data_IF_339239743681
#
_entry.id   IF_339239743681
#
_cell.length_a   1.000
_cell.length_b   1.000
_cell.length_c   1.000
_cell.angle_alpha   90.00
_cell.angle_beta   90.00
_cell.angle_gamma   90.00
#
_symmetry.space_group_name_H-M   'P 1'
#
loop_
_entity.id
_entity.type
_entity.pdbx_description
1 polymer ?
#
# COMPACT_ATOMS: atom_id res chain seq x y z
N UNK A 1 -11.62 2.56 -32.73
CA UNK A 1 -11.87 3.97 -32.34
C UNK A 1 -12.21 3.65 -31.14
N UNK A 2 -11.05 3.86 -30.05
CA UNK A 2 -11.54 4.32 -28.73
C UNK A 2 -11.86 5.87 -28.98
N UNK A 3 -12.68 6.72 -28.24
CA UNK A 3 -12.96 7.70 -27.73
C UNK A 3 -11.56 8.43 -26.89
N UNK A 4 -10.64 8.80 -27.22
CA UNK A 4 -9.69 9.82 -26.73
C UNK A 4 -10.20 10.50 -25.91
N UNK A 5 -10.68 10.70 -24.95
CA UNK A 5 -11.36 11.74 -23.61
C UNK A 5 -10.04 12.30 -23.21
N UNK A 6 -9.52 13.87 -23.15
CA UNK A 6 -8.53 14.45 -22.86
C UNK A 6 -8.65 14.51 -21.40
N UNK A 7 -8.17 13.05 -21.00
CA UNK A 7 -7.67 13.26 -19.36
C UNK A 7 -6.51 14.66 -18.66
N UNK A 8 -7.35 15.66 -18.20
CA UNK A 8 -6.91 16.57 -17.76
C UNK A 8 -6.00 15.99 -16.88
N UNK A 9 -4.27 16.30 -16.57
CA UNK A 9 -3.37 16.19 -15.64
C UNK A 9 -4.32 15.97 -14.13
N UNK A 10 -5.01 16.56 -13.72
CA UNK A 10 -5.74 17.17 -12.29
C UNK A 10 -6.56 15.50 -12.22
N UNK A 11 -7.13 15.19 -13.45
CA UNK A 11 -7.92 13.61 -13.08
C UNK A 11 -7.29 12.69 -13.49
N UNK A 12 -6.01 12.36 -13.57
CA UNK A 12 -5.13 11.11 -13.26
C UNK A 12 -4.74 11.23 -12.46
N UNK A 13 -4.30 12.21 -11.72
CA UNK A 13 -4.12 12.51 -9.83
C UNK A 13 -5.14 12.29 -8.98
N UNK A 14 -6.25 12.65 -9.44
CA UNK A 14 -7.48 12.16 -8.51
C UNK A 14 -8.05 10.77 -8.88
N UNK A 15 -7.45 10.30 -9.57
CA UNK A 15 -7.43 8.48 -9.76
C UNK A 15 -6.78 8.16 -8.77
N UNK A 16 -5.06 8.36 -9.27
CA UNK A 16 -4.03 7.91 -8.65
C UNK A 16 -4.39 7.62 -7.27
N UNK A 17 -4.58 9.14 -6.65
CA UNK A 17 -4.74 9.26 -4.97
C UNK A 17 -5.65 8.61 -5.32
N UNK A 18 -6.76 8.13 -5.00
CA UNK A 18 -8.16 7.49 -4.92
C UNK A 18 -7.66 5.85 -4.67
N UNK A 19 -7.19 5.46 -5.82
CA UNK A 19 -6.59 4.05 -5.91
C UNK A 19 -5.52 3.57 -4.80
N UNK A 20 -4.56 4.62 -4.74
CA UNK A 20 -3.70 4.32 -3.78
C UNK A 20 -4.43 4.62 -2.32
N UNK A 21 -5.06 5.17 -1.88
CA UNK A 21 -5.84 5.44 -0.68
C UNK A 21 -7.04 4.58 -0.43
N UNK A 22 -8.25 4.09 -1.53
CA UNK A 22 -8.44 2.19 -1.21
C UNK A 22 -7.95 1.51 -0.90
N UNK A 23 -6.14 1.09 -1.73
CA UNK A 23 -6.21 -0.10 -1.21
C UNK A 23 -5.24 0.16 0.02
N UNK A 24 -5.10 1.24 0.57
CA UNK A 24 -4.04 1.34 2.22
C UNK A 24 -5.13 1.47 3.10
N UNK A 25 -6.31 2.02 2.77
CA UNK A 25 -7.46 1.68 3.16
C UNK A 25 -7.87 0.29 3.37
N UNK A 26 -8.14 -0.82 2.88
CA UNK A 26 -8.24 -1.98 2.85
C UNK A 26 -7.01 -2.93 3.36
N UNK A 27 -5.57 -2.49 2.98
CA UNK A 27 -4.56 -3.04 3.87
C UNK A 27 -4.80 -2.95 5.40
N UNK A 28 -5.05 -1.52 5.73
CA UNK A 28 -5.22 -1.52 7.27
C UNK A 28 -6.45 -1.90 7.81
N UNK A 29 -7.51 -2.18 6.97
CA UNK A 29 -8.76 -2.91 7.42
C UNK A 29 -8.06 -4.29 7.66
N UNK A 30 -7.82 -4.98 6.48
CA UNK A 30 -6.96 -5.93 6.67
C UNK A 30 -6.48 -6.64 8.01
N UNK A 31 -5.27 -5.87 8.11
CA UNK A 31 -4.32 -5.76 9.35
C UNK A 31 -5.12 -5.65 10.31
N UNK A 32 -6.04 -4.90 10.88
CA UNK A 32 -6.71 -3.92 12.24
C UNK A 32 -7.51 -5.76 12.21
N UNK A 33 -8.18 -6.39 11.17
CA UNK A 33 -8.89 -7.58 11.62
C UNK A 33 -8.30 -8.79 12.25
N UNK A 34 -6.86 -8.93 11.70
CA UNK A 34 -6.39 -9.67 11.22
C UNK A 34 -5.45 -9.79 12.82
N UNK A 35 -5.30 -8.45 13.12
CA UNK A 35 -4.20 -8.34 14.50
C UNK A 35 -5.55 -8.40 15.44
N UNK A 36 -6.73 -8.16 15.66
CA UNK A 36 -7.91 -8.61 16.42
C UNK A 36 -8.10 -10.02 16.66
N UNK A 37 -8.35 -10.45 15.58
CA UNK A 37 -8.82 -11.78 15.79
C UNK A 37 -7.45 -12.56 16.62
N UNK A 38 -6.10 -12.18 16.22
CA UNK A 38 -4.85 -12.60 16.93
C UNK A 38 -4.86 -12.03 18.78
N UNK A 39 -5.35 -10.78 18.93
CA UNK A 39 -4.91 -10.81 19.92
C UNK A 39 -6.10 -10.45 21.03
N UNK A 40 -7.66 -10.86 20.38
CA UNK A 40 -8.19 -11.50 21.20
C UNK A 40 -7.97 -13.12 22.02
N UNK A 41 -7.53 -13.99 20.86
CA UNK A 41 -6.88 -15.05 21.21
C UNK A 41 -5.64 -15.05 22.36
N UNK A 42 -4.79 -14.11 22.19
CA UNK A 42 -3.61 -13.88 23.03
C UNK A 42 -4.22 -13.32 24.09
N UNK A 43 -4.87 -12.35 24.70
CA UNK A 43 -5.11 -12.08 25.50
C UNK A 43 -6.17 -13.08 26.54
N UNK A 44 -7.14 -13.66 25.89
CA UNK A 44 -8.30 -15.15 26.37
C UNK A 44 -6.88 -15.76 27.21
N UNK A 45 -5.72 -16.51 26.46
CA UNK A 45 -5.12 -17.66 26.66
C UNK A 45 -3.97 -16.76 28.35
N UNK A 46 -3.59 -15.82 28.26
CA UNK A 46 -3.06 -14.89 29.21
C UNK A 46 -4.54 -14.66 30.56
N UNK A 47 -5.75 -14.38 29.88
CA UNK A 47 -6.60 -14.25 31.22
C UNK A 47 -6.83 -15.58 31.89
N UNK A 48 -6.69 -16.62 31.31
CA UNK A 48 -6.89 -18.02 31.74
C UNK A 48 -5.90 -18.43 32.40
N UNK A 49 -4.64 -18.08 32.64
CA UNK A 49 -3.47 -18.54 33.66
C UNK A 49 -2.87 -19.73 32.85
N UNK A 50 -3.57 -20.96 31.43
CA UNK A 50 -2.88 -22.24 31.28
C UNK A 50 -3.17 -21.63 30.01
N UNK A 51 -1.94 -20.95 29.50
CA UNK A 51 -1.93 -19.86 28.29
C UNK A 51 -1.51 -21.48 27.17
N UNK A 52 -0.74 -22.19 27.37
CA UNK A 52 -0.40 -23.44 26.35
C UNK A 52 -0.83 -24.72 26.31
N UNK A 53 -2.10 -25.08 27.55
CA UNK A 53 -3.01 -25.94 27.21
C UNK A 53 -4.46 -24.96 26.86
N UNK A 54 -4.41 -23.59 26.82
CA UNK A 54 -5.37 -23.35 26.02
C UNK A 54 -5.25 -23.14 24.71
N UNK A 55 -4.48 -22.59 24.34
CA UNK A 55 -4.17 -22.72 22.58
C UNK A 55 -4.37 -24.21 22.41
N UNK A 56 -3.81 -25.50 22.88
CA UNK A 56 -3.68 -26.91 22.10
C UNK A 56 -5.06 -27.28 22.38
N UNK A 57 -6.34 -26.96 22.86
CA UNK A 57 -7.43 -27.28 23.52
C UNK A 57 -8.46 -26.48 22.24
N UNK A 58 -8.02 -25.49 22.10
CA UNK A 58 -8.56 -24.97 20.68
C UNK A 58 -8.21 -24.84 19.34
N UNK A 59 -7.12 -25.61 19.52
CA UNK A 59 -7.17 -26.17 18.28
C UNK A 59 -7.73 -27.62 18.09
N UNK A 60 -8.35 -27.55 18.38
CA UNK A 60 -9.29 -29.09 18.41
C UNK A 60 -10.80 -28.85 18.31
N UNK A 61 -11.44 -27.59 18.09
CA UNK A 61 -13.28 -27.28 17.90
C UNK A 61 -13.57 -26.35 17.48
N UNK A 62 -13.89 -26.76 16.26
CA UNK A 62 -14.24 -25.25 15.04
C UNK A 62 -13.73 -23.70 14.78
N UNK A 63 -12.74 -23.60 15.74
CA UNK A 63 -12.47 -22.10 15.90
C UNK A 63 -11.04 -22.53 16.07
N UNK A 64 -10.39 -23.22 14.82
CA UNK A 64 -9.11 -23.54 14.35
C UNK A 64 -8.87 -22.45 13.35
N UNK A 65 -9.86 -21.91 12.64
CA UNK A 65 -9.65 -20.95 11.53
C UNK A 65 -9.21 -19.62 12.25
N UNK A 66 -9.83 -19.27 12.91
CA UNK A 66 -9.40 -17.81 13.84
C UNK A 66 -8.12 -17.27 13.68
N UNK A 67 -7.18 -18.58 13.97
CA UNK A 67 -5.88 -17.78 13.99
C UNK A 67 -5.43 -18.15 12.71
N UNK A 68 -5.54 -19.16 12.17
CA UNK A 68 -5.14 -19.44 10.26
C UNK A 68 -5.58 -18.05 9.55
N UNK A 69 -7.12 -17.50 10.07
CA UNK A 69 -7.98 -16.84 8.63
C UNK A 69 -7.19 -14.99 9.81
N UNK A 70 -6.57 -14.93 10.83
CA UNK A 70 -6.31 -13.89 11.37
C UNK A 70 -4.67 -13.57 10.70
N UNK A 71 -4.02 -14.97 10.83
CA UNK A 71 -2.69 -14.67 10.18
C UNK A 71 -2.67 -14.34 8.74
N UNK A 72 -3.56 -14.62 7.72
CA UNK A 72 -3.43 -15.19 6.77
C UNK A 72 -3.92 -13.63 6.42
N UNK A 73 -5.27 -13.12 6.83
CA UNK A 73 -5.34 -11.40 6.85
C UNK A 73 -4.42 -10.76 6.96
N UNK A 74 -3.66 -10.62 8.36
CA UNK A 74 -2.01 -10.14 8.14
C UNK A 74 -1.14 -10.38 7.40
N UNK A 75 -0.84 -11.66 6.73
CA UNK A 75 0.12 -11.71 5.67
C UNK A 75 -0.64 -10.96 4.40
N UNK A 76 -1.84 -11.01 4.13
CA UNK A 76 -2.22 -10.63 3.26
C UNK A 76 -2.31 -8.61 3.22
N UNK A 77 -2.71 -8.49 4.23
CA UNK A 77 -2.69 -7.02 4.36
C UNK A 77 -1.33 -6.26 4.55
N UNK A 78 -0.48 -6.67 4.97
CA UNK A 78 0.99 -6.35 4.84
C UNK A 78 1.37 -6.67 3.72
N UNK A 79 1.38 -7.57 2.94
CA UNK A 79 1.72 -7.83 1.37
C UNK A 79 1.00 -6.73 0.39
N UNK A 80 -0.23 -6.66 0.61
CA UNK A 80 -0.88 -5.62 0.19
C UNK A 80 -0.34 -3.91 0.47
N UNK A 81 -0.34 -3.53 1.73
CA UNK A 81 0.10 -2.52 2.06
C UNK A 81 1.47 -2.01 1.70
N UNK A 82 2.97 -3.01 1.26
CA UNK A 82 4.22 -3.27 0.85
C UNK A 82 4.12 -3.19 -0.86
N UNK A 83 3.02 -3.28 -1.40
CA UNK A 83 3.05 -3.92 -2.90
C UNK A 83 2.05 -2.39 -3.50
N UNK A 84 0.92 -1.84 -2.42
CA UNK A 84 0.58 -0.77 -2.60
C UNK A 84 0.64 0.40 -3.70
N UNK A 85 2.08 0.81 -2.92
CA UNK A 85 3.66 1.43 -3.83
C UNK A 85 4.06 1.46 -4.87
N UNK A 86 3.79 -0.14 -5.85
CA UNK A 86 4.33 -0.91 -6.85
C UNK A 86 3.31 -0.96 -7.76
N UNK A 87 2.02 -1.27 -7.09
CA UNK A 87 1.24 -1.53 -7.86
C UNK A 87 0.17 -0.34 -8.60
N UNK A 88 0.22 1.11 -7.83
CA UNK A 88 -0.15 2.37 -8.04
C UNK A 88 0.88 2.88 -9.42
N UNK A 89 2.04 2.42 -9.74
CA UNK A 89 3.11 2.70 -11.01
C UNK A 89 2.84 2.00 -11.69
N UNK A 90 2.06 0.56 -11.60
CA UNK A 90 1.79 -0.23 -13.01
C UNK A 90 0.77 0.21 -13.17
N UNK A 91 -0.68 0.59 -12.86
CA UNK A 91 -2.05 0.40 -12.98
C UNK A 91 -2.11 1.98 -13.87
N UNK A 92 -1.48 3.35 -13.41
CA UNK A 92 -0.89 4.49 -13.95
C UNK A 92 0.15 4.76 -14.85
N UNK A 93 -0.47 4.48 -16.18
CA UNK A 93 0.73 5.02 -16.95
C UNK A 93 1.13 6.70 -16.29
N UNK A 94 2.47 7.29 -15.95
CA UNK A 94 2.49 8.21 -15.98
C UNK A 94 2.69 9.12 -17.26
N UNK A 95 2.54 9.88 -17.18
CA UNK A 95 3.59 11.19 -18.22
C UNK A 95 4.80 11.54 -18.35
N UNK A 96 5.25 10.87 -19.40
CA UNK A 96 6.52 11.24 -19.73
C UNK A 96 7.49 12.04 -18.62
N UNK A 97 6.78 13.37 -18.37
CA UNK A 97 7.41 14.41 -17.63
C UNK A 97 7.36 14.45 -16.25
N UNK A 98 6.52 13.05 -15.48
CA UNK A 98 6.95 12.79 -14.19
C UNK A 98 8.11 12.36 -13.55
N UNK A 99 8.24 12.79 -12.19
CA UNK A 99 9.62 12.31 -11.29
C UNK A 99 9.71 11.07 -10.97
N UNK A 100 10.57 10.31 -11.38
CA UNK A 100 10.78 8.95 -11.73
C UNK A 100 10.55 8.10 -10.48
N UNK A 101 10.69 8.97 -9.08
CA UNK A 101 10.55 8.73 -7.86
C UNK A 101 9.34 8.22 -7.27
N UNK A 102 9.10 10.04 -6.89
CA UNK A 102 7.65 10.44 -6.73
C UNK A 102 6.32 10.11 -7.83
N UNK A 103 6.59 10.36 -8.88
CA UNK A 103 5.94 10.13 -9.95
C UNK A 103 5.14 11.40 -10.03
N UNK A 104 5.28 12.30 -9.16
CA UNK A 104 4.93 13.95 -9.10
C UNK A 104 5.19 14.20 -10.52
N UNK A 105 3.90 15.19 -10.73
CA UNK A 105 4.36 16.13 -12.11
C UNK A 105 5.69 17.18 -11.56
N UNK A 106 6.83 16.80 -12.63
CA UNK A 106 7.99 17.75 -12.74
C UNK A 106 7.39 19.47 -12.66
N UNK A 107 7.74 20.01 -11.55
CA UNK A 107 7.43 21.29 -11.88
C UNK A 107 8.87 22.07 -12.96
N UNK A 108 8.60 22.62 -13.83
CA UNK A 108 9.73 22.47 -14.83
C UNK A 108 11.75 23.53 -14.52
N UNK A 109 10.84 24.21 -13.23
CA UNK A 109 11.89 24.95 -12.34
C UNK A 109 12.88 24.19 -11.31
N UNK A 110 12.51 23.28 -11.26
CA UNK A 110 13.04 22.89 -9.77
C UNK A 110 13.90 21.44 -10.21
N UNK A 111 15.14 21.35 -9.56
CA UNK A 111 16.20 20.31 -9.42
C UNK A 111 15.97 19.23 -8.59
N UNK A 112 14.84 19.40 -8.05
CA UNK A 112 14.51 18.86 -6.69
C UNK A 112 12.74 17.94 -6.89
N UNK A 113 12.52 17.00 -6.97
CA UNK A 113 10.82 16.93 -6.73
C UNK A 113 10.42 17.23 -5.37
N UNK A 114 9.79 18.35 -5.06
CA UNK A 114 8.93 18.59 -3.94
C UNK A 114 8.62 17.77 -2.54
N UNK A 115 8.45 16.59 -3.29
CA UNK A 115 7.66 15.33 -2.38
C UNK A 115 8.59 14.47 -1.94
N UNK A 116 9.49 13.99 -3.06
CA UNK A 116 10.22 13.18 -2.04
C UNK A 116 11.89 13.13 -2.35
N UNK A 117 11.86 14.47 -2.51
CA UNK A 117 13.30 14.76 -2.60
C UNK A 117 14.68 14.62 -3.54
N UNK A 118 13.93 13.78 -4.31
CA UNK A 118 14.73 13.49 -5.79
C UNK A 118 15.34 14.08 -6.21
N UNK A 119 16.28 14.29 -6.74
CA UNK A 119 17.41 15.23 -7.56
C UNK A 119 16.96 14.90 -9.43
N UNK A 120 16.36 15.48 -10.30
CA UNK A 120 16.67 15.19 -11.27
C UNK A 120 17.98 15.51 -12.01
N UNK A 121 18.62 14.56 -12.79
CA UNK A 121 19.48 15.07 -13.75
C UNK A 121 19.56 16.46 -14.27
N UNK A 122 20.49 17.18 -14.19
CA UNK A 122 20.29 18.25 -14.91
C UNK A 122 20.44 17.94 -16.52
N UNK A 123 19.63 18.07 -17.59
CA UNK A 123 20.37 17.82 -18.50
C UNK A 123 21.43 19.28 -18.76
N UNK A 124 22.54 18.61 -18.96
CA UNK A 124 23.59 19.65 -19.48
C UNK A 124 23.14 20.04 -20.56
N UNK A 125 22.62 21.55 -20.62
CA UNK A 125 22.65 22.05 -21.74
C UNK A 125 23.91 22.25 -22.56
N UNK A 126 23.67 21.41 -23.62
CA UNK A 126 24.58 21.61 -24.45
C UNK A 126 25.37 22.98 -24.78
N UNK A 127 26.19 23.24 -24.48
CA UNK A 127 27.18 24.03 -25.21
C UNK A 127 27.28 24.00 -26.63
N UNK A 128 26.37 24.56 -27.00
CA UNK A 128 26.99 25.08 -29.06
C UNK A 128 26.32 26.55 -28.90
N UNK A 129 27.22 27.69 -28.22
CA UNK A 129 28.03 27.95 -29.66
C UNK A 129 27.54 28.34 -30.65
#
# INVERSE_FOLDING_TARGET
MKPDLPLTPAAVHATRWLITTLTRSAATIFIAAGAYLMLKKVAFAIGSGQGVEVLRAWTGVGEEHSLYRGSAMLAVGLALFLIASRLSRIIVRVPDDGCPRCLYERQDAADRCHECGYRFPQKSIERTA
#
